data_IF_531803593111
#
_entry.id   IF_531803593111
#
_cell.length_a   1.000
_cell.length_b   1.000
_cell.length_c   1.000
_cell.angle_alpha   90.00
_cell.angle_beta   90.00
_cell.angle_gamma   90.00
#
_symmetry.space_group_name_H-M   'P 1'
#
loop_
_entity.id
_entity.type
_entity.pdbx_description
1 polymer ?
#
# COMPACT_ATOMS: atom_id res chain seq x y z
N UNK A 1 -14.34 6.60 -14.41
CA UNK A 1 -15.14 5.51 -13.73
C UNK A 1 -14.41 5.47 -12.04
N UNK A 2 -15.18 4.66 -11.17
CA UNK A 2 -14.63 4.22 -9.74
C UNK A 2 -14.53 5.65 -8.86
N UNK A 3 -15.76 6.72 -9.04
CA UNK A 3 -16.00 7.54 -7.95
C UNK A 3 -16.63 6.79 -7.12
N UNK A 4 -17.27 5.84 -6.34
CA UNK A 4 -17.72 5.42 -5.56
C UNK A 4 -16.40 4.43 -4.70
N UNK A 5 -15.43 3.73 -5.24
CA UNK A 5 -14.44 3.07 -4.70
C UNK A 5 -13.32 4.46 -4.36
N UNK A 6 -13.25 5.59 -4.75
CA UNK A 6 -12.84 6.73 -4.82
C UNK A 6 -13.01 7.15 -3.60
N UNK A 7 -14.52 7.28 -3.45
CA UNK A 7 -15.36 8.48 -2.39
C UNK A 7 -14.96 7.25 -1.03
N UNK A 8 -15.11 5.64 -1.05
CA UNK A 8 -14.82 4.99 -0.07
C UNK A 8 -13.63 4.96 0.51
N UNK A 9 -12.43 5.07 -0.24
CA UNK A 9 -11.25 4.98 -0.05
C UNK A 9 -10.72 6.39 0.74
N UNK A 10 -11.49 7.32 0.25
CA UNK A 10 -11.45 9.03 0.79
C UNK A 10 -11.68 9.19 2.34
N UNK A 11 -12.83 8.25 2.61
CA UNK A 11 -13.51 8.48 3.99
C UNK A 11 -13.12 7.72 4.36
N UNK A 12 -12.58 6.44 4.49
CA UNK A 12 -11.52 5.37 5.35
C UNK A 12 -10.60 5.94 5.63
N UNK A 13 -9.51 6.58 4.72
CA UNK A 13 -8.59 7.32 5.01
C UNK A 13 -9.02 8.45 5.60
N UNK A 14 -9.82 9.14 5.64
CA UNK A 14 -10.10 10.14 6.74
C UNK A 14 -10.50 10.01 8.43
N UNK A 15 -11.07 8.92 8.70
CA UNK A 15 -11.11 7.70 9.79
C UNK A 15 -9.73 6.96 10.10
N UNK A 16 -8.82 7.14 9.54
CA UNK A 16 -7.69 6.76 9.96
C UNK A 16 -7.33 5.21 10.27
N UNK A 17 -8.43 4.83 9.32
CA UNK A 17 -8.44 2.75 9.48
C UNK A 17 -7.88 2.20 8.30
N UNK A 18 -7.14 1.10 8.28
CA UNK A 18 -6.69 0.65 7.52
C UNK A 18 -7.50 -0.33 6.16
N UNK A 19 -6.93 -0.49 5.23
CA UNK A 19 -7.78 -0.71 3.80
C UNK A 19 -7.11 -1.86 3.21
N UNK A 20 -7.83 -2.67 2.84
CA UNK A 20 -7.25 -3.54 1.97
C UNK A 20 -7.40 -3.33 0.35
N UNK A 21 -7.25 -2.75 -0.95
CA UNK A 21 -7.48 -3.04 -2.29
C UNK A 21 -6.98 -4.05 -2.61
N UNK A 22 -8.19 -4.90 -2.95
CA UNK A 22 -8.44 -6.02 -3.36
C UNK A 22 -9.03 -5.95 -5.22
N UNK A 23 -8.26 -6.72 -6.48
CA UNK A 23 -8.35 -7.04 -7.48
C UNK A 23 -7.39 -7.31 -8.62
N UNK A 24 -7.89 -7.93 -10.19
CA UNK A 24 -6.95 -8.11 -10.92
C UNK A 24 -5.89 -7.65 -11.04
N UNK A 25 -4.61 -7.70 -11.82
CA UNK A 25 -3.90 -6.99 -12.69
C UNK A 25 -4.05 -6.22 -12.98
N UNK A 26 -3.59 -4.90 -13.82
CA UNK A 26 -4.42 -3.86 -14.38
C UNK A 26 -5.70 -3.11 -14.29
N UNK A 27 -6.31 -3.30 -12.91
CA UNK A 27 -7.26 -2.92 -12.61
C UNK A 27 -7.55 -0.90 -12.32
N UNK A 28 -6.14 -1.12 -11.90
CA UNK A 28 -6.19 0.41 -11.71
C UNK A 28 -5.72 0.36 -9.88
N UNK A 29 -5.60 -0.42 -9.22
CA UNK A 29 -5.51 -0.32 -7.92
C UNK A 29 -4.47 0.86 -7.19
N UNK A 30 -3.07 0.54 -8.03
CA UNK A 30 -1.80 1.63 -7.09
C UNK A 30 -2.52 3.01 -7.99
N UNK A 31 -2.80 3.37 -8.98
CA UNK A 31 -3.06 4.95 -9.79
C UNK A 31 -4.46 5.30 -8.06
N UNK A 32 -5.46 4.20 -8.24
CA UNK A 32 -6.16 4.81 -7.47
C UNK A 32 -6.00 5.57 -6.23
N UNK A 33 -5.09 4.67 -5.67
CA UNK A 33 -4.12 4.86 -3.89
C UNK A 33 -3.49 6.45 -4.34
N UNK A 34 -2.49 6.48 -5.10
CA UNK A 34 -1.91 7.53 -5.38
C UNK A 34 -2.68 8.94 -5.38
N UNK A 35 -3.93 8.46 -6.28
CA UNK A 35 -4.83 9.36 -6.58
C UNK A 35 -5.82 10.89 -5.66
N UNK A 36 -6.33 9.40 -4.69
CA UNK A 36 -6.52 10.08 -3.70
C UNK A 36 -6.17 10.41 -2.69
N UNK A 37 -4.09 9.87 -2.23
CA UNK A 37 -3.25 10.67 -1.13
C UNK A 37 -3.20 11.98 -2.06
N UNK A 38 -2.78 12.17 -3.45
CA UNK A 38 -2.50 13.24 -3.64
C UNK A 38 -3.37 14.75 -3.57
N UNK A 39 -4.97 13.99 -3.73
CA UNK A 39 -6.34 14.77 -3.69
C UNK A 39 -6.38 14.84 -2.18
N UNK A 40 -6.02 14.42 -1.22
CA UNK A 40 -6.04 14.20 0.52
C UNK A 40 -5.18 15.15 0.92
N UNK A 41 -3.88 15.76 0.13
CA UNK A 41 -2.70 15.85 0.44
C UNK A 41 -1.96 15.17 2.07
N UNK A 42 -2.00 13.85 1.98
CA UNK A 42 -1.23 13.06 2.70
C UNK A 42 -0.03 12.52 2.90
N UNK A 43 1.08 12.56 3.70
CA UNK A 43 2.14 12.22 3.47
C UNK A 43 1.69 10.65 3.54
N UNK A 44 2.89 10.08 2.64
CA UNK A 44 2.71 8.49 2.65
C UNK A 44 4.08 7.80 2.38
N UNK A 45 4.67 6.61 2.96
CA UNK A 45 5.63 6.10 2.58
C UNK A 45 5.05 4.86 1.65
N UNK A 46 6.01 4.91 0.86
CA UNK A 46 5.64 3.56 0.10
C UNK A 46 6.52 2.63 -0.11
N UNK A 47 6.22 1.67 0.35
CA UNK A 47 6.50 0.05 0.05
C UNK A 47 5.93 -1.08 -1.26
N UNK A 48 6.56 -1.69 -1.75
CA UNK A 48 6.08 -2.51 -3.13
C UNK A 48 6.57 -3.99 -2.32
N UNK A 49 5.44 -4.62 -2.25
CA UNK A 49 5.94 -6.15 -1.74
C UNK A 49 7.03 -6.98 -2.93
N UNK A 50 7.39 -7.98 -2.02
CA UNK A 50 8.56 -8.82 -2.80
C UNK A 50 8.94 -9.82 -1.63
N UNK A 51 8.42 -11.29 -2.49
CA UNK A 51 9.77 -12.58 -2.05
C UNK A 51 10.55 -12.23 -1.41
N UNK A 52 11.46 -11.85 -1.65
CA UNK A 52 12.85 -11.34 -0.67
C UNK A 52 12.57 -9.74 0.63
N UNK A 53 11.48 -9.20 0.85
CA UNK A 53 11.80 -8.25 1.64
C UNK A 53 11.46 -8.92 3.41
N UNK A 54 12.68 -8.33 4.14
CA UNK A 54 12.38 -8.06 5.13
C UNK A 54 12.12 -7.26 5.99
N UNK A 55 12.26 -8.03 7.42
CA UNK A 55 11.54 -7.32 8.66
C UNK A 55 12.32 -5.76 8.67
N UNK A 56 13.61 -6.07 8.48
CA UNK A 56 14.57 -4.99 9.10
C UNK A 56 14.16 -3.64 7.62
N UNK A 57 13.89 -4.13 6.62
CA UNK A 57 13.63 -2.98 5.50
C UNK A 57 12.29 -2.47 5.96
N UNK A 58 11.54 -3.22 6.58
CA UNK A 58 10.04 -2.80 6.60
C UNK A 58 10.33 -1.67 8.53
N UNK A 59 10.96 -2.00 8.92
CA UNK A 59 10.79 -1.41 10.43
C UNK A 59 12.56 -0.75 10.76
N UNK A 60 13.19 -1.23 9.66
CA UNK A 60 14.79 -0.01 10.00
C UNK A 60 15.97 -1.02 10.73
N UNK A 61 17.07 -0.57 10.66
CA UNK A 61 18.12 -1.47 11.12
C UNK A 61 18.86 -0.54 11.68
N UNK A 62 19.54 -0.79 12.43
CA UNK A 62 21.00 0.13 13.02
C UNK A 62 22.48 0.26 12.17
N UNK A 63 22.90 1.40 12.11
CA UNK A 63 23.65 1.21 11.17
C UNK A 63 24.70 1.13 11.91
N UNK A 64 25.69 0.19 11.18
CA UNK A 64 26.66 0.07 11.70
C UNK A 64 28.58 0.64 12.41
N UNK A 65 28.35 1.30 11.19
CA UNK A 65 28.77 2.88 11.57
C UNK A 65 28.95 3.53 13.01
N UNK A 66 27.65 4.34 12.54
CA UNK A 66 26.87 4.95 13.86
C UNK A 66 26.74 4.18 14.96
N UNK A 67 26.74 2.81 15.14
CA UNK A 67 26.82 2.42 16.22
C UNK A 67 28.23 2.38 17.04
N UNK A 68 29.68 1.80 16.22
CA UNK A 68 30.45 2.08 16.35
C UNK A 68 30.94 3.14 17.27
N UNK A 69 30.22 4.29 16.82
CA UNK A 69 30.69 5.46 17.63
C UNK A 69 29.56 6.28 18.86
N UNK A 70 28.54 5.44 18.46
CA UNK A 70 27.49 5.93 19.10
C UNK A 70 26.68 5.37 20.25
N UNK A 71 26.95 3.83 19.90
CA UNK A 71 26.40 2.86 20.43
C UNK A 71 24.93 2.78 19.78
N UNK A 72 23.88 1.77 20.46
CA UNK A 72 22.54 1.83 20.14
C UNK A 72 21.85 2.58 20.28
N UNK A 73 21.79 3.87 19.88
CA UNK A 73 20.95 5.01 20.18
C UNK A 73 20.18 5.50 19.20
N UNK A 74 19.07 6.23 19.57
CA UNK A 74 18.37 6.67 18.65
C UNK A 74 18.49 7.25 17.10
N UNK A 75 19.58 7.86 17.31
CA UNK A 75 20.59 8.45 16.07
C UNK A 75 21.18 7.21 15.25
N UNK A 76 21.39 6.37 16.06
CA UNK A 76 22.18 5.17 15.06
C UNK A 76 21.36 4.10 14.49
N UNK A 77 20.52 4.35 14.39
CA UNK A 77 18.98 3.71 14.16
C UNK A 77 18.43 4.65 13.03
N UNK A 78 18.27 3.92 11.59
CA UNK A 78 18.12 3.85 10.31
C UNK A 78 16.35 3.40 10.06
N UNK A 79 15.25 4.36 10.09
CA UNK A 79 14.08 4.19 10.19
C UNK A 79 13.73 3.81 8.82
N UNK A 80 12.90 2.25 8.93
CA UNK A 80 12.20 1.94 8.05
C UNK A 80 11.21 2.83 7.57
N UNK A 81 10.48 2.25 6.03
CA UNK A 81 9.19 2.90 6.39
C UNK A 81 8.06 2.53 6.63
N UNK A 82 7.61 1.61 7.31
CA UNK A 82 6.37 1.55 8.83
C UNK A 82 6.90 2.18 10.37
N UNK A 83 8.41 2.35 10.59
CA UNK A 83 8.73 3.48 11.74
C UNK A 83 8.33 4.54 11.27
N UNK A 84 8.76 5.08 9.96
CA UNK A 84 8.94 6.58 9.07
C UNK A 84 7.67 6.81 9.72
N UNK A 85 6.60 6.02 8.81
CA UNK A 85 5.09 6.25 9.09
C UNK A 85 4.25 6.48 10.06
N UNK A 86 4.66 5.85 11.13
CA UNK A 86 4.19 5.60 12.68
C UNK A 86 4.76 6.92 13.33
N UNK A 87 6.17 7.32 13.02
CA UNK A 87 6.64 8.39 13.68
C UNK A 87 6.59 9.90 13.29
N UNK A 88 5.80 9.72 12.01
CA UNK A 88 4.65 11.11 11.48
C UNK A 88 3.50 11.22 10.86
N UNK A 89 2.43 10.15 11.57
CA UNK A 89 1.58 10.23 11.29
C UNK A 89 1.20 10.29 9.57
N UNK A 90 1.77 9.50 8.76
CA UNK A 90 2.07 9.21 8.08
C UNK A 90 1.08 8.11 7.41
N UNK A 91 0.67 7.68 6.18
CA UNK A 91 0.38 6.76 5.36
C UNK A 91 1.23 5.71 5.05
N UNK A 92 0.95 4.52 5.48
CA UNK A 92 1.84 3.38 5.24
C UNK A 92 1.16 2.73 3.27
N UNK A 93 1.52 2.94 2.63
CA UNK A 93 0.85 1.98 1.55
C UNK A 93 2.16 1.23 1.12
N UNK A 94 1.01 -0.06 0.91
CA UNK A 94 1.91 -1.24 0.89
C UNK A 94 1.42 -2.04 -0.70
N UNK A 95 1.81 -1.77 -1.67
CA UNK A 95 1.68 -2.48 -3.27
C UNK A 95 2.15 -3.44 -2.88
N UNK A 96 1.08 -4.70 -3.19
CA UNK A 96 0.86 -6.01 -3.32
C UNK A 96 1.44 -6.56 -2.13
N UNK A 97 1.48 -6.31 -1.07
CA UNK A 97 0.96 -7.32 0.15
C UNK A 97 1.31 -7.98 0.28
N UNK A 98 0.64 -9.59 -0.46
CA UNK A 98 0.78 -11.09 -0.68
C UNK A 98 1.60 -11.34 -0.90
N UNK A 99 2.43 -10.30 -1.95
CA UNK A 99 4.16 -10.69 -2.55
C UNK A 99 5.14 -11.11 -1.09
N UNK A 100 5.37 -10.52 0.06
CA UNK A 100 5.65 -10.32 1.01
C UNK A 100 5.41 -11.47 1.99
N UNK A 101 6.83 -11.84 2.17
CA UNK A 101 7.11 -12.81 3.42
C UNK A 101 5.66 -13.28 4.44
N UNK A 102 5.27 -13.72 5.22
CA UNK A 102 4.24 -14.01 6.04
C UNK A 102 5.23 -13.18 7.48
N UNK A 103 6.35 -13.51 7.71
CA UNK A 103 6.75 -13.02 8.71
C UNK A 103 7.12 -11.62 8.86
N UNK A 104 6.79 -10.77 7.35
CA UNK A 104 7.43 -9.41 7.86
C UNK A 104 5.40 -8.99 7.70
N UNK A 105 4.89 -9.77 6.99
CA UNK A 105 3.20 -9.54 6.88
C UNK A 105 2.88 -9.09 8.68
N UNK A 106 3.15 -9.91 9.34
CA UNK A 106 2.88 -10.31 10.95
C UNK A 106 3.44 -8.71 11.30
N UNK A 107 4.14 -8.22 11.51
CA UNK A 107 4.95 -7.15 11.63
C UNK A 107 3.91 -6.02 12.17
N UNK A 108 3.04 -6.00 10.60
CA UNK A 108 1.89 -5.29 10.72
C UNK A 108 0.82 -4.73 11.77
N UNK A 109 0.26 -6.55 11.94
CA UNK A 109 -0.70 -7.16 13.22
C UNK A 109 -0.25 -5.52 14.44
N UNK A 110 0.69 -5.90 15.40
CA UNK A 110 0.37 -4.90 16.54
C UNK A 110 0.41 -3.38 15.85
N UNK A 111 1.38 -3.40 14.77
CA UNK A 111 0.93 -1.78 14.14
C UNK A 111 -0.39 -1.33 13.92
N UNK A 112 -1.02 -2.30 13.54
CA UNK A 112 -2.77 -2.02 13.03
C UNK A 112 -3.39 -2.01 14.12
N UNK A 113 -3.61 -2.96 15.37
CA UNK A 113 -4.06 -2.83 15.86
C UNK A 113 -3.68 -2.13 17.27
N UNK A 114 -2.63 -2.22 18.36
CA UNK A 114 -2.40 -1.39 19.11
C UNK A 114 -1.66 0.37 18.98
N UNK A 115 -1.57 0.31 17.09
CA UNK A 115 -0.57 1.49 16.90
C UNK A 115 0.56 1.53 17.48
N UNK A 116 1.30 0.17 18.00
CA UNK A 116 2.35 0.39 18.62
C UNK A 116 3.48 -0.63 18.22
N UNK A 117 4.99 -0.71 17.88
CA UNK A 117 5.53 -1.59 17.22
C UNK A 117 6.91 -1.49 18.74
N UNK A 118 7.26 -2.78 18.85
CA UNK A 118 8.31 -2.99 19.73
C UNK A 118 9.68 -2.55 19.12
N UNK A 119 10.47 -1.77 19.35
CA UNK A 119 12.03 -1.62 18.49
C UNK A 119 13.31 -1.88 19.32
N UNK A 120 14.14 -3.00 18.96
CA UNK A 120 15.12 -3.85 19.37
C UNK A 120 15.85 -2.68 19.74
N UNK A 121 16.54 -3.17 21.07
CA UNK A 121 17.04 -2.05 21.86
C UNK A 121 16.60 0.04 22.05
N UNK A 122 15.45 -0.02 21.45
CA UNK A 122 15.03 1.69 21.71
C UNK A 122 13.52 1.37 22.64
N UNK A 123 12.79 0.33 22.52
CA UNK A 123 11.98 0.24 23.15
C UNK A 123 10.59 -0.27 22.59
N UNK A 124 9.48 0.72 22.52
CA UNK A 124 8.35 0.65 21.60
C UNK A 124 8.06 2.09 21.36
N UNK A 125 7.62 1.77 20.18
CA UNK A 125 7.20 3.31 19.11
C UNK A 125 5.47 2.97 19.27
N UNK A 126 4.80 4.31 19.83
CA UNK A 126 3.60 4.53 19.51
C UNK A 126 3.21 5.33 17.82
N UNK A 127 2.47 5.05 17.38
CA UNK A 127 2.10 5.82 16.00
C UNK A 127 1.68 7.01 16.54
N UNK A 128 1.89 8.20 15.84
CA UNK A 128 1.54 9.56 15.53
C UNK A 128 -0.20 9.18 15.20
N UNK A 129 -0.80 10.51 15.29
CA UNK A 129 -2.24 10.78 14.49
C UNK A 129 -2.22 10.47 13.36
N UNK A 130 -2.87 9.91 12.64
CA UNK A 130 -2.49 9.83 11.16
C UNK A 130 -2.43 8.65 10.08
N UNK A 131 -1.71 7.95 11.41
CA UNK A 131 -0.84 6.66 10.68
C UNK A 131 -2.45 5.97 10.40
N UNK A 132 -2.06 4.58 9.41
CA UNK A 132 -2.84 3.84 8.47
C UNK A 132 -1.95 2.72 7.56
N UNK A 133 -2.84 1.82 7.33
CA UNK A 133 -2.17 0.96 6.47
C UNK A 133 -2.49 0.89 5.26
N UNK A 134 -2.57 1.27 3.81
CA UNK A 134 -3.47 1.02 2.97
C UNK A 134 -2.54 0.41 1.79
N UNK A 135 -3.28 -0.92 1.74
CA UNK A 135 -2.33 -2.04 0.91
C UNK A 135 -3.31 -2.18 -0.33
N UNK A 136 -2.25 -3.45 -1.23
CA UNK A 136 -3.35 -3.97 -2.42
C UNK A 136 -2.30 -5.13 -2.39
N UNK A 137 -3.61 -5.99 -3.37
CA UNK A 137 -3.66 -7.30 -3.15
C UNK A 137 -3.86 -7.66 -4.52
N UNK A 138 -3.00 -8.78 -5.46
CA UNK A 138 -3.84 -9.43 -5.92
C UNK A 138 -4.11 -10.77 -5.93
N UNK A 139 -5.23 -11.49 -5.93
CA UNK A 139 -5.77 -12.71 -5.11
C UNK A 139 -5.16 -13.94 -6.00
N UNK A 140 -5.42 -13.46 -7.60
CA UNK A 140 -4.97 -14.54 -8.64
C UNK A 140 -3.59 -14.76 -8.85
N UNK A 141 -2.97 -14.56 -8.44
CA UNK A 141 -1.47 -14.44 -8.91
C UNK A 141 -1.04 -15.77 -7.74
N UNK A 142 -0.95 -17.07 -8.07
CA UNK A 142 -0.44 -18.13 -7.43
C UNK A 142 0.62 -18.26 -7.47
N UNK A 143 1.94 -17.74 -8.37
CA UNK A 143 3.28 -17.89 -8.11
C UNK A 143 3.80 -16.75 -7.52
N UNK A 144 4.70 -17.21 -6.64
CA UNK A 144 5.40 -16.37 -5.66
C UNK A 144 4.24 -15.33 -4.32
N UNK A 145 3.00 -15.75 -4.37
CA UNK A 145 2.17 -14.87 -3.30
C UNK A 145 2.11 -15.67 -2.03
N UNK A 146 1.94 -15.06 -0.79
CA UNK A 146 1.72 -15.50 0.53
C UNK A 146 0.03 -15.47 0.53
N UNK A 147 -0.57 -16.30 1.14
CA UNK A 147 -2.20 -15.44 1.36
C UNK A 147 -2.04 -15.02 2.97
N UNK A 148 -2.50 -14.11 2.84
CA UNK A 148 -2.89 -13.22 4.00
C UNK A 148 -3.49 -13.70 4.97
N UNK A 149 -3.28 -13.78 6.59
CA UNK A 149 -3.95 -14.58 7.65
C UNK A 149 -5.20 -13.78 7.56
N UNK A 150 -5.78 -14.82 8.18
CA UNK A 150 -7.33 -14.00 8.36
C UNK A 150 -7.18 -13.25 9.53
N UNK A 151 -6.49 -13.31 10.26
CA UNK A 151 -6.07 -12.01 11.62
C UNK A 151 -5.40 -10.74 10.70
N UNK A 152 -4.79 -10.95 9.93
CA UNK A 152 -4.78 -9.45 9.11
C UNK A 152 -5.62 -9.35 8.54
N UNK A 153 -6.64 -10.58 7.67
CA UNK A 153 -7.84 -9.70 6.78
C UNK A 153 -8.84 -8.99 7.58
N UNK A 154 -9.23 -9.54 8.86
CA UNK A 154 -9.76 -8.72 9.82
C UNK A 154 -9.92 -7.34 10.53
N UNK A 155 -8.45 -6.81 10.11
CA UNK A 155 -8.13 -5.30 10.44
C UNK A 155 -8.05 -4.72 8.88
N UNK A 156 -8.81 -4.81 7.92
CA UNK A 156 -8.53 -4.38 7.25
C UNK A 156 -9.78 -4.31 6.62
N UNK A 157 -10.15 -2.52 6.01
CA UNK A 157 -11.40 -2.60 5.69
C UNK A 157 -11.18 -2.79 4.16
N UNK A 158 -12.09 -3.80 3.39
CA UNK A 158 -12.03 -4.48 1.82
C UNK A 158 -12.80 -3.38 1.00
N UNK A 159 -12.02 -3.14 0.05
CA UNK A 159 -12.61 -2.48 -1.46
C UNK A 159 -11.92 -3.31 -2.42
N UNK A 160 -12.59 -3.94 -2.80
CA UNK A 160 -13.27 -5.22 -4.30
C UNK A 160 -12.64 -4.29 -5.47
N UNK A 161 -12.27 -4.49 -6.85
CA UNK A 161 -12.06 -3.52 -7.89
C UNK A 161 -11.97 -4.77 -8.94
N UNK A 162 -13.21 -4.82 -9.85
CA UNK A 162 -13.22 -5.66 -10.87
C UNK A 162 -12.96 -4.55 -11.84
N UNK A 163 -13.03 -5.40 -13.16
CA UNK A 163 -12.42 -4.59 -14.37
C UNK A 163 -13.68 -3.92 -14.63
N UNK A 164 -13.27 -2.93 -15.40
CA UNK A 164 -14.01 -1.69 -15.85
C UNK A 164 -15.42 -2.01 -16.79
N UNK A 165 -16.01 -1.15 -16.94
CA UNK A 165 -16.78 -1.62 -18.17
C UNK A 165 -16.09 -1.22 -19.44
N UNK A 166 -16.58 -1.48 -20.84
CA UNK A 166 -15.95 -1.19 -22.09
C UNK A 166 -16.14 0.63 -22.44
N UNK A 167 -17.32 0.97 -21.71
CA UNK A 167 -17.12 2.53 -21.92
C UNK A 167 -16.56 3.15 -21.14
N UNK A 168 -15.90 2.58 -20.08
CA UNK A 168 -15.28 3.18 -19.18
C UNK A 168 -13.71 3.00 -19.42
N UNK A 169 -13.26 1.84 -20.17
CA UNK A 169 -11.97 1.87 -20.95
C UNK A 169 -11.74 2.77 -21.86
N UNK A 170 -12.61 2.65 -23.19
CA UNK A 170 -12.33 3.36 -23.94
C UNK A 170 -12.48 4.92 -23.65
N UNK A 171 -13.41 5.82 -22.38
CA UNK A 171 -13.31 6.87 -22.03
C UNK A 171 -11.50 7.41 -21.28
N UNK A 172 -10.86 6.33 -20.65
CA UNK A 172 -10.05 6.41 -20.12
C UNK A 172 -8.86 6.59 -21.03
N UNK A 173 -9.15 5.64 -22.37
CA UNK A 173 -8.00 5.69 -23.70
C UNK A 173 -8.02 6.63 -24.36
N UNK A 174 -9.21 7.41 -24.30
CA UNK A 174 -9.68 8.90 -24.65
C UNK A 174 -8.48 9.73 -24.41
N UNK A 175 -8.75 10.09 -22.91
CA UNK A 175 -7.63 11.00 -22.11
C UNK A 175 -6.28 11.09 -21.71
N UNK A 176 -5.74 9.63 -22.15
CA UNK A 176 -4.64 9.24 -21.93
C UNK A 176 -3.96 9.18 -23.35
N UNK A 177 -4.79 9.28 -24.80
CA UNK A 177 -4.14 9.16 -25.92
C UNK A 177 -4.24 10.59 -26.57
N UNK A 178 -3.31 11.06 -27.46
CA UNK A 178 -3.25 12.25 -28.12
C UNK A 178 -4.66 12.19 -29.37
N UNK A 179 -5.25 13.21 -29.32
CA UNK A 179 -6.22 13.54 -29.89
C UNK A 179 -6.44 13.33 -31.27
N UNK A 180 -5.11 12.35 -32.34
CA UNK A 180 -5.62 12.34 -33.57
C UNK A 180 -5.50 10.28 -33.64
N UNK A 181 -6.02 9.93 -32.62
CA UNK A 181 -6.17 8.01 -33.18
C UNK A 181 -8.11 8.38 -32.94
N UNK A 182 -8.38 7.64 -34.37
CA UNK A 182 -9.60 7.39 -34.32
C UNK A 182 -10.30 6.51 -33.33
N UNK A 183 -11.35 6.81 -33.36
CA UNK A 183 -12.41 6.29 -32.16
C UNK A 183 -12.43 4.27 -32.39
N UNK A 184 -12.62 4.76 -34.00
CA UNK A 184 -12.48 3.26 -34.02
C UNK A 184 -11.24 1.98 -34.06
N UNK A 185 -10.33 2.81 -33.72
CA UNK A 185 -9.52 2.08 -33.43
C UNK A 185 -8.72 2.09 -31.87
N UNK A 186 -9.42 2.42 -31.06
CA UNK A 186 -9.44 3.20 -29.63
C UNK A 186 -10.54 1.68 -29.29
N UNK A 187 -12.21 1.44 -29.85
CA UNK A 187 -12.44 0.51 -29.49
C UNK A 187 -12.04 -0.99 -29.97
N UNK A 188 -11.37 -0.85 -30.97
CA UNK A 188 -10.79 -2.12 -31.56
C UNK A 188 -9.81 -2.60 -30.09
N UNK A 189 -8.72 -1.65 -29.95
CA UNK A 189 -7.70 -2.12 -28.70
C UNK A 189 -8.79 -2.58 -27.58
N UNK A 190 -9.76 -1.76 -27.04
CA UNK A 190 -10.43 -2.40 -26.15
C UNK A 190 -11.24 -3.89 -26.11
N UNK A 191 -11.61 -4.49 -27.92
CA UNK A 191 -12.14 -5.61 -27.76
C UNK A 191 -10.69 -6.81 -27.74
N UNK A 192 -9.62 -6.41 -28.19
CA UNK A 192 -8.34 -7.04 -28.23
C UNK A 192 -8.34 -7.57 -26.76
N UNK A 193 -8.35 -6.54 -26.06
CA UNK A 193 -7.65 -6.85 -24.39
C UNK A 193 -8.44 -7.69 -23.56
N UNK A 194 -9.86 -7.64 -23.76
CA UNK A 194 -10.94 -8.56 -23.01
C UNK A 194 -11.21 -10.33 -23.80
#
# INVERSE_FOLDING_TARGET
GREIELNQLKKVIALHRNILIEGPVGVGKTFLVRQVLQELKKGFERVDGDTRYTEQKLTGWFDPPLVLKKGYTKESFLDGPLVGAMKNGKILFINELNRMPEAVQNILLPAMDERKISMPKLGSLQAKDGFCVVATQNPKEFTATHALSEALLDRFEMIRLGYQSKEEELAILKQEVSSNIKNSILERMVDLIR
#
